data_IF_974719176580
#
_entry.id   IF_974719176580
#
_cell.length_a   1.000
_cell.length_b   1.000
_cell.length_c   1.000
_cell.angle_alpha   90.00
_cell.angle_beta   90.00
_cell.angle_gamma   90.00
#
_symmetry.space_group_name_H-M   'P 1'
#
loop_
_entity.id
_entity.type
_entity.pdbx_description
1 polymer ?
#
# COMPACT_ATOMS: atom_id res chain seq x y z
N UNK A 1 12.37 -5.64 -12.49
CA UNK A 1 11.39 -5.29 -12.79
C UNK A 1 10.14 -4.72 -11.27
N UNK A 2 9.43 -3.40 -11.69
CA UNK A 2 8.88 -2.88 -10.38
C UNK A 2 7.84 -3.61 -9.73
N UNK A 3 7.40 -3.56 -8.23
CA UNK A 3 6.82 -4.40 -8.00
C UNK A 3 6.13 -3.36 -6.72
N UNK A 4 4.74 -3.07 -7.02
CA UNK A 4 3.88 -2.53 -6.22
C UNK A 4 2.79 -3.03 -5.39
N UNK A 5 2.56 -2.88 -4.50
CA UNK A 5 1.75 -3.72 -3.27
C UNK A 5 0.46 -2.10 -3.27
N UNK A 6 -0.68 -2.48 -3.29
CA UNK A 6 -2.03 -1.62 -3.21
C UNK A 6 -2.33 -1.52 -1.93
N UNK A 7 -2.16 -0.75 -1.37
CA UNK A 7 -3.31 -0.31 0.50
C UNK A 7 -4.37 0.46 -0.39
N UNK A 8 -5.36 0.04 0.26
CA UNK A 8 -7.09 0.59 -0.04
C UNK A 8 -6.84 1.92 0.34
N UNK A 9 -6.28 2.58 0.89
CA UNK A 9 -6.56 4.03 0.81
C UNK A 9 -5.89 5.17 -0.48
N UNK A 10 -4.68 4.12 -1.04
CA UNK A 10 -4.75 4.47 -3.00
C UNK A 10 -5.23 4.13 -3.78
N UNK A 11 -5.65 3.09 -3.80
CA UNK A 11 -5.99 2.29 -4.92
C UNK A 11 -7.33 2.96 -5.17
N UNK A 12 -8.70 3.19 -4.03
CA UNK A 12 -10.05 3.47 -4.17
C UNK A 12 -9.91 5.07 -5.11
N UNK A 13 -8.99 5.79 -5.00
CA UNK A 13 -8.70 6.94 -5.68
C UNK A 13 -9.22 6.71 -7.04
N UNK A 14 -8.72 5.35 -7.61
CA UNK A 14 -8.97 5.09 -9.28
C UNK A 14 -10.83 5.19 -9.71
N UNK A 15 -11.43 4.50 -8.25
CA UNK A 15 -12.88 3.97 -8.92
C UNK A 15 -13.47 4.97 -8.80
N UNK A 16 -13.34 5.94 -7.21
CA UNK A 16 -14.04 6.73 -6.35
C UNK A 16 -14.00 8.07 -6.79
N UNK A 17 -14.57 8.78 -7.50
CA UNK A 17 -14.03 10.36 -6.88
C UNK A 17 -13.43 10.66 -5.58
N UNK A 18 -12.25 11.52 -5.89
CA UNK A 18 -11.45 12.15 -5.03
C UNK A 18 -10.31 13.19 -5.46
N UNK A 19 -9.29 12.91 -4.93
CA UNK A 19 -8.15 14.08 -4.98
C UNK A 19 -7.49 13.33 -6.56
N UNK A 20 -7.88 14.31 -7.51
CA UNK A 20 -7.40 14.50 -8.58
C UNK A 20 -5.68 13.75 -9.13
N UNK A 21 -5.09 14.51 -8.00
CA UNK A 21 -3.44 14.13 -7.40
C UNK A 21 -2.97 12.75 -7.82
N UNK A 22 -3.77 12.33 -6.53
CA UNK A 22 -3.49 10.97 -6.24
C UNK A 22 -4.12 9.87 -7.05
N UNK A 23 -5.09 10.26 -7.71
CA UNK A 23 -6.17 9.53 -8.82
C UNK A 23 -4.76 9.36 -10.55
N UNK A 24 -4.67 10.49 -10.55
CA UNK A 24 -3.44 10.59 -11.51
C UNK A 24 -2.49 9.84 -11.27
N UNK A 25 -1.67 10.25 -10.23
CA UNK A 25 -0.54 9.19 -9.41
C UNK A 25 -0.75 7.33 -9.57
N UNK A 26 -2.02 7.22 -9.15
CA UNK A 26 -2.15 5.82 -9.28
C UNK A 26 -2.93 5.49 -10.73
N UNK A 27 -3.36 6.05 -11.61
CA UNK A 27 -3.83 6.02 -12.46
C UNK A 27 -2.19 5.20 -13.53
N UNK A 28 -1.20 6.80 -13.11
CA UNK A 28 -0.04 6.13 -14.07
C UNK A 28 0.83 4.86 -13.47
N UNK A 29 1.00 4.59 -12.26
CA UNK A 29 1.14 3.68 -11.96
C UNK A 29 0.77 2.35 -12.71
N UNK A 30 -0.62 2.15 -12.87
CA UNK A 30 -1.70 1.21 -13.14
C UNK A 30 -1.30 0.92 -15.08
N UNK A 31 -0.93 2.27 -15.19
CA UNK A 31 -0.42 1.80 -17.17
C UNK A 31 0.80 1.91 -17.57
N UNK A 32 1.89 1.85 -16.00
CA UNK A 32 3.28 0.77 -16.11
C UNK A 32 3.26 -0.29 -16.53
N UNK A 33 2.30 -1.42 -15.86
CA UNK A 33 1.93 -2.68 -16.29
C UNK A 33 1.19 -2.61 -17.40
N UNK A 34 0.49 -2.00 -17.84
CA UNK A 34 -0.77 -2.29 -19.11
C UNK A 34 0.04 -1.99 -20.35
N UNK A 35 0.78 -0.76 -20.65
CA UNK A 35 1.79 -0.58 -21.73
C UNK A 35 3.01 -0.52 -21.90
N UNK A 36 3.45 -0.52 -20.86
CA UNK A 36 5.04 -1.47 -20.97
C UNK A 36 5.31 -2.56 -20.17
N UNK A 37 4.77 -3.67 -19.42
CA UNK A 37 4.95 -4.44 -18.91
C UNK A 37 6.06 -4.86 -18.13
N UNK A 38 6.33 -3.54 -17.31
CA UNK A 38 8.03 -3.07 -16.60
C UNK A 38 7.43 -3.22 -14.94
N UNK A 39 6.10 -3.85 -14.93
CA UNK A 39 5.77 -3.42 -13.25
C UNK A 39 4.65 -4.77 -12.92
N UNK A 40 5.07 -5.38 -12.04
CA UNK A 40 3.94 -6.32 -11.09
C UNK A 40 2.60 -5.53 -10.32
N UNK A 41 1.91 -5.79 -10.31
CA UNK A 41 0.86 -4.72 -9.13
C UNK A 41 0.10 -5.56 -8.53
N UNK A 42 0.50 -5.24 -7.22
CA UNK A 42 -0.62 -6.40 -5.79
C UNK A 42 -1.36 -5.47 -5.81
N UNK A 43 -2.72 -6.30 -5.30
CA UNK A 43 -3.50 -5.75 -4.09
C UNK A 43 -3.53 -6.78 -2.83
N UNK A 44 -3.68 -6.49 -1.57
CA UNK A 44 -4.11 -7.38 -0.77
C UNK A 44 -5.58 -8.00 -0.69
N UNK A 45 -5.99 -9.19 -0.09
CA UNK A 45 -7.30 -9.63 -0.86
C UNK A 45 -7.95 -9.33 0.33
N UNK A 46 -8.12 -8.37 1.36
CA UNK A 46 -8.21 -8.19 2.60
C UNK A 46 -8.72 -6.87 1.74
N UNK A 47 -8.00 -6.10 1.03
CA UNK A 47 -8.23 -4.30 0.67
C UNK A 47 -9.11 -4.57 -0.54
N UNK A 48 -8.88 -5.65 -1.20
CA UNK A 48 -10.26 -6.06 -2.02
C UNK A 48 -11.60 -5.88 -1.94
N UNK A 49 -11.80 -6.35 -0.56
CA UNK A 49 -13.00 -6.49 0.24
C UNK A 49 -13.25 -4.85 0.82
N UNK A 50 -12.09 -3.96 1.17
CA UNK A 50 -12.58 -2.91 1.89
C UNK A 50 -12.70 -1.36 0.32
N UNK A 51 -12.36 -1.71 -0.82
CA UNK A 51 -12.55 -1.24 -2.30
C UNK A 51 -14.10 -1.05 -2.57
N UNK A 52 -14.85 -2.35 -2.32
CA UNK A 52 -16.14 -2.84 -2.55
C UNK A 52 -16.88 -2.19 -1.15
N UNK A 53 -16.20 -2.21 -0.04
CA UNK A 53 -17.68 -1.17 0.70
C UNK A 53 -17.66 0.09 0.72
N UNK A 54 -16.10 0.79 0.32
CA UNK A 54 -16.02 1.96 -0.11
C UNK A 54 -16.92 2.59 -0.95
N UNK A 55 -16.83 1.88 -2.18
CA UNK A 55 -18.04 2.30 -3.32
C UNK A 55 -18.99 1.82 -2.29
N UNK A 56 -19.16 0.95 -1.86
CA UNK A 56 -21.20 0.75 -1.35
C UNK A 56 -21.32 2.06 -0.66
N UNK A 57 -20.01 2.66 0.18
CA UNK A 57 -20.96 3.73 0.99
C UNK A 57 -20.60 4.86 0.45
N UNK A 58 -19.96 4.89 -0.66
CA UNK A 58 -20.62 6.36 -1.60
C UNK A 58 -21.44 5.80 -2.23
N UNK A 59 -22.11 5.03 -2.78
CA UNK A 59 -23.48 4.90 -2.93
C UNK A 59 -24.76 5.05 -2.03
N UNK A 60 -24.59 4.55 -1.30
CA UNK A 60 -25.63 4.23 -0.02
C UNK A 60 -25.29 4.90 1.24
N UNK A 61 -24.39 5.21 1.53
CA UNK A 61 -24.17 5.91 2.61
C UNK A 61 -22.97 7.05 3.10
N UNK A 62 -23.45 8.35 1.94
CA UNK A 62 -21.77 9.09 1.52
C UNK A 62 -21.64 9.84 2.70
N UNK A 63 -20.48 10.20 3.17
CA UNK A 63 -20.60 11.30 4.91
C UNK A 63 -19.92 12.31 4.42
N UNK A 64 -20.60 13.28 4.85
CA UNK A 64 -20.93 14.95 4.79
C UNK A 64 -21.99 15.09 3.93
N UNK A 65 -21.47 16.58 2.95
CA UNK A 65 -21.74 17.34 1.60
C UNK A 65 -21.88 15.94 0.53
N UNK A 66 -20.90 14.90 0.70
CA UNK A 66 -21.00 14.29 -0.72
C UNK A 66 -22.25 13.94 -1.25
N UNK A 67 -22.38 13.91 -2.27
CA UNK A 67 -23.46 13.40 -3.02
C UNK A 67 -23.13 12.56 -3.36
N UNK A 68 -24.28 11.09 -3.12
CA UNK A 68 -24.34 9.99 -2.93
C UNK A 68 -24.04 9.50 -4.74
N UNK A 69 -23.49 8.54 -5.05
CA UNK A 69 -23.17 7.85 -6.28
C UNK A 69 -24.44 7.13 -7.33
N UNK A 70 -24.91 7.87 -8.17
CA UNK A 70 -25.51 7.74 -8.87
C UNK A 70 -25.33 6.03 -9.38
N UNK A 71 -26.63 5.41 -9.70
CA UNK A 71 -26.33 3.93 -9.65
C UNK A 71 -25.93 3.31 -11.13
N UNK A 72 -26.14 3.95 -11.96
CA UNK A 72 -25.27 3.88 -13.21
C UNK A 72 -23.42 3.97 -13.13
N UNK A 73 -23.43 4.89 -12.41
CA UNK A 73 -21.86 5.57 -11.72
C UNK A 73 -21.05 4.17 -10.78
N UNK A 74 -21.91 4.12 -10.00
CA UNK A 74 -21.49 2.80 -9.33
C UNK A 74 -21.49 1.53 -9.57
N UNK A 75 -22.45 1.25 -10.94
CA UNK A 75 -22.33 -0.19 -11.49
C UNK A 75 -20.83 -0.16 -12.37
N UNK A 76 -20.74 1.09 -13.04
CA UNK A 76 -19.43 1.36 -13.84
C UNK A 76 -18.14 1.21 -12.94
N UNK A 77 -17.99 1.86 -11.44
CA UNK A 77 -16.88 1.94 -10.76
C UNK A 77 -16.84 0.44 -10.05
N UNK A 78 -17.65 -0.60 -9.80
CA UNK A 78 -17.83 -1.89 -9.36
C UNK A 78 -17.37 -2.31 -10.77
N UNK A 79 -17.84 -2.25 -11.79
CA UNK A 79 -17.45 -3.24 -13.09
C UNK A 79 -16.04 -3.26 -13.53
N UNK A 80 -15.37 -1.73 -13.36
CA UNK A 80 -13.72 -1.51 -13.87
C UNK A 80 -13.24 -2.16 -12.55
N UNK A 81 -13.26 -1.92 -11.23
CA UNK A 81 -12.60 -2.67 -10.27
C UNK A 81 -12.38 -4.19 -10.69
N UNK A 82 -13.89 -4.79 -10.67
CA UNK A 82 -13.81 -5.94 -10.64
C UNK A 82 -13.28 -6.76 -12.40
N UNK A 83 -13.01 -5.61 -13.17
CA UNK A 83 -12.12 -6.16 -14.38
C UNK A 83 -10.63 -6.08 -14.23
N UNK A 84 -10.37 -5.61 -12.98
CA UNK A 84 -9.11 -5.00 -13.05
C UNK A 84 -8.09 -6.26 -12.04
N UNK A 85 -9.23 -6.73 -10.99
CA UNK A 85 -8.50 -8.04 -10.42
C UNK A 85 -9.07 -9.20 -10.61
N UNK A 86 -9.78 -9.23 -12.02
CA UNK A 86 -10.03 -10.53 -12.16
C UNK A 86 -9.26 -11.34 -13.07
N UNK A 87 -8.59 -12.20 -12.72
CA UNK A 87 -7.28 -13.06 -13.23
C UNK A 87 -5.91 -12.28 -13.27
N UNK A 88 -6.15 -11.39 -12.21
CA UNK A 88 -5.01 -10.62 -11.92
C UNK A 88 -4.67 -9.80 -13.20
N UNK A 89 -5.72 -9.36 -14.16
CA UNK A 89 -5.41 -8.29 -15.21
C UNK A 89 -4.49 -7.03 -14.91
N UNK A 90 -4.84 -6.20 -14.05
CA UNK A 90 -3.99 -5.11 -13.97
C UNK A 90 -3.33 -5.19 -12.70
N UNK A 91 -4.39 -6.18 -11.45
CA UNK A 91 -3.72 -5.94 -9.75
C UNK A 91 -4.22 -7.82 -9.41
N UNK A 92 -3.31 -8.43 -9.55
CA UNK A 92 -2.90 -9.55 -8.69
C UNK A 92 -3.60 -9.38 -7.36
N UNK A 93 -4.32 -10.24 -6.85
CA UNK A 93 -4.62 -10.34 -5.31
C UNK A 93 -3.74 -11.13 -5.02
N UNK A 94 -3.00 -10.75 -3.61
CA UNK A 94 -2.25 -11.05 -2.98
C UNK A 94 -2.76 -11.73 -1.69
N UNK A 95 -2.70 -13.13 -1.30
CA UNK A 95 -3.83 -13.63 -0.38
C UNK A 95 -2.69 -13.17 1.51
N UNK A 96 -3.32 -13.25 1.97
CA UNK A 96 -3.12 -13.54 3.24
C UNK A 96 -2.61 -14.75 3.66
N UNK A 97 -1.18 -15.08 4.69
CA UNK A 97 -0.86 -16.16 4.80
C UNK A 97 -0.48 -16.51 6.09
N UNK A 98 0.02 -17.49 7.02
CA UNK A 98 0.66 -17.51 8.17
C UNK A 98 1.58 -16.50 8.56
N UNK A 99 2.58 -16.03 7.59
CA UNK A 99 3.89 -15.74 7.65
C UNK A 99 3.43 -14.44 8.09
N UNK A 100 2.71 -13.21 7.06
CA UNK A 100 1.57 -12.00 7.43
C UNK A 100 1.54 -12.46 9.12
N UNK A 101 0.62 -13.22 9.54
CA UNK A 101 0.23 -13.29 10.55
C UNK A 101 1.03 -13.35 12.05
N UNK A 102 2.05 -13.97 11.36
CA UNK A 102 3.66 -14.00 12.67
C UNK A 102 4.22 -13.14 12.28
N UNK A 103 4.35 -12.06 11.44
CA UNK A 103 5.34 -10.87 11.11
C UNK A 103 4.39 -9.67 11.62
N UNK A 104 3.55 -9.66 12.02
CA UNK A 104 2.85 -8.53 12.77
C UNK A 104 3.08 -8.41 14.21
N UNK A 105 3.91 -9.13 14.65
CA UNK A 105 4.82 -8.88 15.82
C UNK A 105 5.76 -8.33 15.74
N UNK A 106 6.51 -8.52 14.61
CA UNK A 106 7.84 -7.39 14.60
C UNK A 106 7.47 -5.56 14.03
N UNK A 107 5.79 -5.63 13.96
CA UNK A 107 5.72 -4.24 13.25
C UNK A 107 4.66 -3.41 14.35
N UNK A 108 4.23 -4.21 15.87
CA UNK A 108 3.70 -3.55 16.46
C UNK A 108 4.42 -2.71 17.15
N UNK A 109 5.81 -3.73 17.71
CA UNK A 109 6.50 -2.44 18.52
C UNK A 109 6.72 -1.39 17.99
N UNK A 110 6.89 -1.43 16.68
CA UNK A 110 7.67 -0.07 15.85
C UNK A 110 6.16 0.96 16.35
N UNK A 111 5.39 0.42 16.08
CA UNK A 111 3.91 1.36 15.57
C UNK A 111 3.42 2.26 16.78
N UNK A 112 3.71 1.02 18.40
CA UNK A 112 3.90 1.60 19.37
C UNK A 112 4.90 2.82 20.11
N UNK A 113 5.78 2.52 19.49
CA UNK A 113 7.23 3.66 19.87
C UNK A 113 7.10 4.81 19.39
N UNK A 114 6.48 4.97 18.05
CA UNK A 114 6.06 6.17 17.50
C UNK A 114 4.70 6.66 18.16
N UNK A 115 3.92 6.40 19.09
CA UNK A 115 2.54 6.27 19.60
C UNK A 115 3.17 7.38 21.06
N UNK A 116 4.08 7.32 21.73
CA UNK A 116 5.14 7.89 22.71
C UNK A 116 4.60 9.81 22.27
N UNK A 117 4.40 9.64 20.92
CA UNK A 117 4.98 11.27 20.82
C UNK A 117 3.09 11.95 20.17
N UNK A 118 2.12 10.98 19.86
CA UNK A 118 0.84 11.19 19.02
C UNK A 118 0.51 10.15 19.13
N UNK A 119 -0.88 10.82 20.58
CA UNK A 119 -1.79 9.60 21.13
C UNK A 119 -3.58 9.11 20.20
N UNK A 120 -3.16 9.47 19.13
CA UNK A 120 -4.67 9.84 18.22
C UNK A 120 -4.74 8.63 16.83
N UNK A 121 -3.58 8.17 16.40
CA UNK A 121 -3.90 7.63 15.32
C UNK A 121 -2.89 6.09 14.89
N UNK A 122 -3.70 5.55 15.63
CA UNK A 122 -3.12 3.89 15.74
C UNK A 122 -3.60 3.03 14.38
N UNK A 123 -2.87 1.98 13.97
CA UNK A 123 -3.05 1.37 12.38
C UNK A 123 -3.97 0.19 12.85
N UNK A 124 -4.45 0.39 12.12
CA UNK A 124 -5.89 -0.89 12.72
C UNK A 124 -4.60 -2.01 11.70
N UNK A 125 -5.60 -3.19 12.59
CA UNK A 125 -4.68 -4.61 12.69
C UNK A 125 -4.98 -4.94 10.90
N UNK A 126 -5.82 -4.46 10.23
CA UNK A 126 -5.40 -4.43 8.34
C UNK A 126 -4.33 -3.84 7.79
N UNK A 127 -3.69 -3.01 8.61
CA UNK A 127 -3.21 -1.82 8.11
C UNK A 127 -1.20 -2.59 8.48
N UNK A 128 -1.51 -2.78 9.63
CA UNK A 128 -0.05 -3.93 9.84
C UNK A 128 0.34 -4.77 9.01
N UNK A 129 -1.36 -5.92 8.72
CA UNK A 129 -0.71 -7.00 8.11
C UNK A 129 -0.49 -6.64 6.77
N UNK A 130 -1.13 -5.29 6.52
CA UNK A 130 -0.82 -5.09 4.71
C UNK A 130 1.31 -4.27 4.42
N UNK A 131 1.23 -4.43 5.86
CA UNK A 131 2.88 -3.81 5.87
C UNK A 131 3.61 -5.12 6.02
N UNK A 132 3.28 -6.05 6.64
CA UNK A 132 3.97 -7.44 6.53
C UNK A 132 3.31 -7.91 5.35
N UNK A 133 2.64 -8.04 4.46
CA UNK A 133 2.92 -8.34 3.28
C UNK A 133 3.57 -7.92 2.57
N UNK A 134 3.93 -6.14 2.36
CA UNK A 134 5.04 -5.76 1.89
C UNK A 134 5.99 -5.95 2.14
N UNK A 135 6.44 -6.51 3.51
CA UNK A 135 7.77 -7.01 3.85
C UNK A 135 8.28 -8.23 3.25
N UNK A 136 7.47 -9.34 3.12
CA UNK A 136 6.95 -10.72 2.57
C UNK A 136 7.83 -10.07 0.89
N UNK A 137 6.57 -9.30 0.09
CA UNK A 137 6.92 -9.40 -1.07
C UNK A 137 8.36 -8.43 -1.80
N UNK A 138 8.86 -7.03 -0.87
CA UNK A 138 10.36 -6.92 -0.99
C UNK A 138 10.94 -8.48 -0.47
N UNK A 139 10.96 -9.13 0.23
CA UNK A 139 11.69 -10.35 0.29
C UNK A 139 11.69 -11.05 -0.82
N UNK A 140 11.02 -11.69 -1.46
CA UNK A 140 10.88 -12.68 -2.36
C UNK A 140 11.62 -11.68 -3.39
N UNK A 141 11.10 -10.74 -3.79
CA UNK A 141 11.56 -9.71 -4.83
C UNK A 141 12.57 -8.91 -4.49
N UNK A 142 13.36 -8.50 -5.34
CA UNK A 142 14.03 -7.01 -5.10
C UNK A 142 13.27 -5.64 -4.35
N UNK A 143 14.39 -5.43 -3.35
CA UNK A 143 13.53 -4.58 -2.21
C UNK A 143 13.24 -3.55 -2.75
N UNK A 144 14.96 -2.81 -3.62
CA UNK A 144 14.67 -1.67 -4.43
C UNK A 144 13.71 -1.20 -5.24
N UNK A 145 13.24 -2.45 -5.93
CA UNK A 145 12.42 -2.53 -6.70
C UNK A 145 10.76 -3.10 -6.71
N UNK A 146 10.94 -2.63 -5.08
CA UNK A 146 9.50 -2.84 -4.76
C UNK A 146 9.13 -1.85 -3.96
N UNK A 147 7.58 -1.11 -3.74
CA UNK A 147 6.56 -0.88 -3.23
C UNK A 147 5.84 -0.64 -2.37
N UNK A 148 5.35 -0.01 -1.53
CA UNK A 148 3.99 0.07 -0.54
C UNK A 148 3.52 1.30 -1.13
N UNK A 149 2.54 0.80 -1.76
CA UNK A 149 1.40 2.48 -2.24
C UNK A 149 0.19 2.99 -1.52
N UNK A 150 0.54 3.79 -0.75
CA UNK A 150 -0.72 4.37 0.00
C UNK A 150 -1.67 5.65 0.07
N UNK A 151 -2.41 6.05 1.04
CA UNK A 151 -2.49 7.75 1.24
C UNK A 151 -2.45 7.77 2.72
N UNK A 152 -2.04 6.57 3.60
CA UNK A 152 -2.11 6.92 4.94
C UNK A 152 -0.63 7.02 5.87
N UNK A 153 -0.72 8.50 6.25
CA UNK A 153 0.50 8.96 7.11
C UNK A 153 1.16 8.38 7.93
N UNK A 154 0.35 7.71 8.61
CA UNK A 154 0.45 7.06 9.77
C UNK A 154 1.51 5.18 9.57
N UNK A 155 0.89 4.55 7.92
CA UNK A 155 1.58 3.91 7.84
C UNK A 155 2.92 3.91 7.24
N UNK A 156 2.81 5.31 6.38
CA UNK A 156 3.95 5.40 5.53
C UNK A 156 5.54 5.74 7.00
N UNK A 157 4.99 6.02 7.63
CA UNK A 157 5.84 6.67 9.05
C UNK A 157 6.07 5.46 10.20
N UNK A 158 5.64 3.97 10.24
CA UNK A 158 6.14 3.03 10.49
C UNK A 158 7.15 2.45 9.92
N UNK A 159 6.82 2.28 8.34
CA UNK A 159 7.24 1.78 7.42
C UNK A 159 8.80 1.91 7.46
N UNK A 160 8.74 3.71 7.35
CA UNK A 160 10.14 4.30 7.60
C UNK A 160 10.57 4.22 8.47
N UNK A 161 10.49 4.30 9.48
CA UNK A 161 11.09 3.65 10.98
C UNK A 161 11.53 2.46 10.78
N UNK A 162 10.50 1.30 10.38
CA UNK A 162 11.37 0.27 10.23
C UNK A 162 12.48 0.15 9.26
N UNK A 163 12.72 1.21 8.37
CA UNK A 163 13.73 1.24 7.58
C UNK A 163 15.40 1.97 7.82
N UNK A 164 15.03 2.40 9.07
CA UNK A 164 16.13 3.30 9.62
C UNK A 164 17.23 2.62 10.00
N UNK A 165 18.57 2.88 9.67
CA UNK A 165 19.64 1.13 10.33
C UNK A 165 19.57 1.69 11.74
N UNK A 166 19.29 0.42 12.08
CA UNK A 166 19.58 -0.31 13.84
C UNK A 166 20.58 0.26 14.16
N UNK A 167 21.04 1.04 15.12
CA UNK A 167 21.64 1.28 16.01
C UNK A 167 22.98 0.11 16.13
N UNK A 168 24.18 0.19 16.09
CA UNK A 168 25.34 -1.47 16.20
C UNK A 168 25.21 -1.47 17.53
N UNK A 169 24.55 -0.94 18.67
CA UNK A 169 24.63 -1.59 20.10
C UNK A 169 23.65 -2.88 20.94
N UNK A 170 23.33 -3.18 19.48
CA UNK A 170 22.48 -4.60 19.98
C UNK A 170 21.16 -4.75 20.70
N UNK A 171 20.81 -3.43 20.89
CA UNK A 171 19.33 -3.19 21.58
C UNK A 171 18.49 -3.07 21.00
N UNK A 172 17.96 -4.14 20.06
CA UNK A 172 16.87 -4.42 19.06
C UNK A 172 15.95 -4.73 20.17
N UNK A 173 14.81 -3.89 20.30
CA UNK A 173 13.81 -3.77 21.74
C UNK A 173 12.72 -5.02 20.69
N UNK A 174 12.63 -6.22 21.44
CA UNK A 174 11.10 -7.10 20.97
C UNK A 174 11.90 -8.24 20.58
N UNK A 175 11.31 -9.12 20.02
CA UNK A 175 11.34 -10.89 19.82
C UNK A 175 12.43 -11.01 18.36
N UNK A 176 12.53 -9.88 17.84
CA UNK A 176 13.37 -10.08 16.16
C UNK A 176 14.75 -9.95 16.04
N UNK A 177 15.18 -10.42 17.71
CA UNK A 177 16.88 -10.64 17.79
C UNK A 177 17.01 -12.72 16.97
N UNK A 178 16.07 -13.09 16.68
CA UNK A 178 15.81 -14.51 16.47
C UNK A 178 15.51 -14.63 15.01
N UNK A 179 15.01 -13.88 14.47
CA UNK A 179 14.36 -13.69 13.25
C UNK A 179 14.86 -13.07 11.92
N UNK A 180 14.83 -13.65 10.61
CA UNK A 180 15.72 -13.50 9.68
C UNK A 180 15.66 -12.09 9.99
N UNK A 181 16.46 -10.98 10.06
CA UNK A 181 16.67 -9.54 10.14
C UNK A 181 16.46 -9.27 8.66
N UNK A 182 16.66 -9.40 7.91
CA UNK A 182 16.41 -8.74 6.47
C UNK A 182 15.18 -9.22 5.95
N UNK A 183 14.67 -10.45 6.36
CA UNK A 183 12.73 -10.68 5.90
C UNK A 183 12.08 -9.57 6.58
N UNK A 184 11.82 -9.01 7.20
CA UNK A 184 11.17 -7.82 7.99
C UNK A 184 11.28 -6.49 7.26
N UNK A 185 12.99 -5.99 6.42
CA UNK A 185 12.63 -4.51 5.98
C UNK A 185 11.34 -4.43 4.99
N UNK A 186 10.58 -3.32 5.40
CA UNK A 186 10.03 -3.21 4.64
C UNK A 186 10.31 -2.49 3.36
N UNK A 187 9.67 -2.58 1.94
CA UNK A 187 10.07 -1.66 0.85
C UNK A 187 9.96 -0.31 1.19
N UNK A 188 10.35 0.58 0.46
CA UNK A 188 9.87 2.23 0.29
C UNK A 188 8.39 2.21 0.18
N UNK A 189 7.83 3.12 1.10
CA UNK A 189 6.71 3.25 1.09
C UNK A 189 6.05 4.58 0.60
N UNK A 190 5.33 5.07 -0.61
CA UNK A 190 5.01 5.78 -1.22
C UNK A 190 3.60 6.23 -0.61
N UNK A 191 3.60 7.29 0.30
CA UNK A 191 2.19 8.34 0.43
C UNK A 191 2.02 8.97 -0.59
N UNK A 192 0.94 8.66 -1.88
CA UNK A 192 0.50 9.38 -2.63
C UNK A 192 0.27 11.09 -2.24
N UNK A 193 0.17 11.39 -1.13
CA UNK A 193 -0.81 12.89 -0.58
C UNK A 193 0.88 13.58 -0.51
N UNK A 194 2.06 13.19 -0.08
CA UNK A 194 3.17 13.73 -0.05
C UNK A 194 4.60 13.18 -0.58
N UNK A 195 3.89 13.21 -1.92
CA UNK A 195 5.32 12.47 -2.74
C UNK A 195 6.89 13.19 -2.35
N UNK A 196 7.91 12.87 -1.93
CA UNK A 196 8.69 13.52 -2.23
C UNK A 196 9.31 13.78 -3.45
N UNK A 197 10.76 14.38 -3.99
CA UNK A 197 11.17 14.70 -4.85
C UNK A 197 11.78 13.23 -5.20
N UNK A 198 12.81 13.20 -4.34
CA UNK A 198 13.10 11.61 -4.75
C UNK A 198 11.58 9.82 -5.29
N UNK A 199 10.79 10.58 -4.80
CA UNK A 199 9.68 9.49 -4.98
C UNK A 199 8.80 9.63 -6.41
N UNK A 200 8.88 10.38 -7.04
CA UNK A 200 8.49 11.02 -7.81
C UNK A 200 8.61 10.51 -8.87
N UNK A 201 10.05 10.23 -9.31
CA UNK A 201 10.47 9.77 -10.37
C UNK A 201 10.05 7.91 -10.88
N UNK A 202 9.65 7.28 -9.35
CA UNK A 202 8.59 6.11 -9.38
C UNK A 202 7.20 6.10 -9.61
N UNK A 203 6.90 7.29 -9.55
CA UNK A 203 5.04 7.23 -9.44
C UNK A 203 5.16 7.89 -11.25
N UNK A 204 5.85 9.10 -11.62
CA UNK A 204 5.77 9.42 -13.27
C UNK A 204 6.74 8.68 -14.31
N UNK A 205 7.48 7.51 -13.72
CA UNK A 205 7.82 6.79 -14.59
C UNK A 205 9.34 7.55 -15.35
N UNK A 206 10.21 8.20 -14.74
CA UNK A 206 11.05 8.34 -15.16
C UNK A 206 12.35 8.21 -13.97
N UNK A 207 12.38 6.42 -14.63
CA UNK A 207 13.76 5.83 -14.37
C UNK A 207 14.52 5.99 -14.76
N UNK A 208 15.95 5.69 -14.53
CA UNK A 208 17.01 6.28 -14.97
C UNK A 208 18.01 5.06 -16.19
N UNK A 209 16.56 3.65 -16.74
CA UNK A 209 17.04 3.25 -17.71
C UNK A 209 16.21 3.41 -18.72
N UNK A 210 16.54 4.83 -19.44
CA UNK A 210 16.18 5.03 -20.88
C UNK A 210 17.41 5.11 -21.85
N UNK A 211 17.91 4.51 -22.38
CA UNK A 211 18.71 4.01 -23.19
C UNK A 211 19.04 5.42 -23.98
#
# INVERSE_FOLDING_TARGET
>A
MLTYLFDTSAVVHNYVEGDKSIRKAVKHILEQKTLHKKASLFIPNICIAEVFNALARRRFNPKGDDQPLDHETYKRHLGKFRKHIHWGRTLYPYDVNRYHIVGVDNIIPVEHTLDREHRRDHLSAFDILVIAMACELAYIGKREDTFLVTCDKRMKQVVDEMRKPRASDGTVPGPLGELDKDRWIPPVCLDLRKLEAGELKHVQGQHPFNP
#
